data_IF_952141190815
#
_entry.id   IF_952141190815
#
_cell.length_a   1.000
_cell.length_b   1.000
_cell.length_c   1.000
_cell.angle_alpha   90.00
_cell.angle_beta   90.00
_cell.angle_gamma   90.00
#
_symmetry.space_group_name_H-M   'P 1'
#
loop_
_entity.id
_entity.type
_entity.pdbx_description
1 polymer ?
#
# COMPACT_ATOMS: atom_id res chain seq x y z
N UNK A 1 -40.73 -45.96 -34.06
CA UNK A 1 -41.26 -45.26 -34.16
C UNK A 1 -41.40 -44.62 -32.98
N UNK A 2 -40.52 -44.15 -32.17
CA UNK A 2 -40.37 -43.64 -30.41
C UNK A 2 -39.72 -42.77 -30.79
N UNK A 3 -39.22 -41.86 -31.48
CA UNK A 3 -38.58 -40.26 -31.58
C UNK A 3 -39.87 -39.53 -31.25
N UNK A 4 -41.36 -39.74 -31.23
CA UNK A 4 -42.63 -38.88 -30.67
C UNK A 4 -42.96 -38.92 -29.71
N UNK A 5 -42.97 -38.17 -29.05
CA UNK A 5 -44.17 -38.50 -27.87
C UNK A 5 -45.19 -37.86 -28.12
N UNK A 6 -46.47 -39.13 -27.81
CA UNK A 6 -47.25 -38.76 -27.97
C UNK A 6 -48.13 -37.95 -27.04
N UNK A 7 -48.63 -36.99 -27.11
CA UNK A 7 -49.16 -35.86 -26.05
C UNK A 7 -50.64 -36.61 -25.38
N UNK A 8 -50.81 -36.27 -24.18
CA UNK A 8 -51.91 -37.19 -23.40
C UNK A 8 -53.23 -36.11 -24.28
N UNK A 9 -54.16 -36.92 -24.90
CA UNK A 9 -55.13 -36.18 -25.17
C UNK A 9 -56.03 -35.64 -24.96
N UNK A 10 -56.27 -35.87 -23.52
CA UNK A 10 -57.08 -35.37 -22.14
C UNK A 10 -56.38 -33.92 -22.12
N UNK A 11 -55.19 -33.51 -21.72
CA UNK A 11 -54.93 -32.13 -21.85
C UNK A 11 -54.81 -31.25 -22.99
N UNK A 12 -54.79 -31.78 -24.34
CA UNK A 12 -55.12 -31.03 -25.33
C UNK A 12 -56.54 -30.44 -25.24
N UNK A 13 -57.50 -31.36 -24.82
CA UNK A 13 -58.72 -30.66 -24.60
C UNK A 13 -59.30 -30.02 -23.61
N UNK A 14 -58.40 -30.32 -22.63
CA UNK A 14 -58.62 -28.98 -21.53
C UNK A 14 -57.87 -27.53 -21.78
N UNK A 15 -57.02 -27.88 -22.71
CA UNK A 15 -56.05 -26.42 -22.67
C UNK A 15 -56.75 -25.80 -23.97
N UNK A 16 -57.14 -24.88 -23.86
CA UNK A 16 -57.35 -23.91 -25.21
C UNK A 16 -56.19 -22.91 -25.73
N UNK A 17 -56.36 -23.07 -26.68
CA UNK A 17 -55.66 -22.23 -28.03
C UNK A 17 -55.05 -20.51 -27.08
N UNK A 18 -55.88 -19.90 -26.05
CA UNK A 18 -55.26 -18.63 -25.24
C UNK A 18 -54.24 -19.12 -24.40
N UNK A 19 -54.85 -20.44 -23.66
CA UNK A 19 -53.47 -20.60 -23.15
C UNK A 19 -52.43 -20.96 -23.49
N UNK A 20 -52.61 -21.86 -24.54
CA UNK A 20 -51.50 -22.28 -25.14
C UNK A 20 -50.47 -21.12 -25.70
N UNK A 21 -50.44 -20.19 -25.68
CA UNK A 21 -50.40 -18.81 -26.85
C UNK A 21 -49.67 -17.84 -25.57
N UNK A 22 -50.50 -18.01 -24.11
CA UNK A 22 -49.52 -16.57 -23.41
C UNK A 22 -48.59 -17.47 -22.92
N UNK A 23 -47.61 -16.35 -23.07
CA UNK A 23 -46.14 -15.55 -22.36
C UNK A 23 -46.19 -15.37 -21.01
N UNK A 24 -46.06 -15.44 -20.10
CA UNK A 24 -45.65 -14.82 -18.61
C UNK A 24 -44.72 -13.50 -19.23
N UNK A 25 -45.59 -12.11 -18.26
CA UNK A 25 -44.47 -11.15 -18.58
C UNK A 25 -43.11 -10.84 -17.83
N UNK A 26 -42.34 -10.59 -18.87
CA UNK A 26 -40.93 -9.90 -18.57
C UNK A 26 -41.34 -9.14 -17.51
N UNK A 27 -41.11 -9.84 -16.22
CA UNK A 27 -40.45 -8.82 -15.13
C UNK A 27 -39.23 -7.99 -14.88
N UNK A 28 -38.95 -6.91 -14.59
CA UNK A 28 -37.31 -6.45 -14.05
C UNK A 28 -37.35 -7.63 -12.69
N UNK A 29 -35.96 -7.30 -12.47
CA UNK A 29 -35.55 -7.99 -11.23
C UNK A 29 -35.29 -6.46 -10.24
N UNK A 30 -35.47 -6.36 -9.27
CA UNK A 30 -35.36 -5.02 -8.61
C UNK A 30 -33.73 -5.49 -7.73
N UNK A 31 -32.79 -4.74 -8.57
CA UNK A 31 -31.47 -4.45 -8.45
C UNK A 31 -31.47 -3.44 -7.24
N UNK A 32 -30.38 -3.57 -6.44
CA UNK A 32 -30.27 -2.22 -5.40
C UNK A 32 -29.11 -1.75 -5.98
N UNK A 33 -30.00 -0.11 -6.25
CA UNK A 33 -29.02 0.49 -6.95
C UNK A 33 -27.62 1.27 -6.34
N UNK A 34 -27.27 1.15 -5.35
CA UNK A 34 -26.39 1.42 -3.95
C UNK A 34 -24.80 0.34 -4.49
N UNK A 35 -25.78 -0.93 -5.08
CA UNK A 35 -24.60 -1.88 -5.51
C UNK A 35 -23.88 -2.13 -6.99
N UNK A 36 -24.15 -1.05 -7.52
CA UNK A 36 -24.10 -0.42 -9.32
C UNK A 36 -23.28 0.38 -9.23
N UNK A 37 -22.33 0.46 -10.24
CA UNK A 37 -21.45 2.04 -10.43
C UNK A 37 -22.19 3.30 -10.75
N UNK A 38 -21.69 3.91 -10.42
CA UNK A 38 -22.04 5.50 -10.90
C UNK A 38 -22.49 5.41 -12.29
N UNK A 39 -23.28 5.88 -12.96
CA UNK A 39 -23.69 6.40 -14.52
C UNK A 39 -22.95 7.27 -14.85
N UNK A 40 -22.75 8.30 -14.51
CA UNK A 40 -22.72 10.30 -14.03
C UNK A 40 -21.12 10.04 -13.72
N UNK A 41 -19.88 9.61 -13.73
CA UNK A 41 -18.87 8.96 -13.20
C UNK A 41 -17.56 9.57 -14.16
N UNK A 42 -17.86 11.12 -14.78
CA UNK A 42 -16.76 11.18 -15.95
C UNK A 42 -15.54 11.13 -15.73
N UNK A 43 -14.95 11.05 -14.66
CA UNK A 43 -13.49 11.20 -13.89
C UNK A 43 -13.51 9.87 -12.60
N UNK A 44 -13.99 8.70 -12.54
CA UNK A 44 -14.13 8.14 -11.07
C UNK A 44 -13.86 7.27 -11.70
N UNK A 45 -12.79 5.97 -10.99
CA UNK A 45 -13.40 4.30 -11.51
C UNK A 45 -14.32 3.95 -11.69
N UNK A 46 -14.62 3.62 -12.73
CA UNK A 46 -15.82 3.04 -13.36
C UNK A 46 -16.05 1.77 -13.11
N UNK A 47 -15.72 0.80 -11.80
CA UNK A 47 -15.99 -0.75 -11.63
C UNK A 47 -16.18 -0.63 -10.30
N UNK A 48 -16.29 0.82 -9.27
CA UNK A 48 -16.59 0.54 -7.65
C UNK A 48 -18.40 1.03 -8.04
N UNK A 49 -18.74 0.32 -7.04
CA UNK A 49 -20.15 0.67 -6.52
C UNK A 49 -20.28 1.88 -5.43
N UNK A 50 -21.31 2.37 -5.69
CA UNK A 50 -21.58 3.61 -5.09
C UNK A 50 -21.67 3.63 -3.75
N UNK A 51 -22.11 2.19 -2.99
CA UNK A 51 -21.77 1.98 -1.44
C UNK A 51 -19.92 1.99 -1.10
N UNK A 52 -19.28 1.34 -1.75
CA UNK A 52 -17.55 1.26 -1.66
C UNK A 52 -17.20 2.51 -1.95
N UNK A 53 -17.70 3.87 -2.90
CA UNK A 53 -16.98 4.97 -2.97
C UNK A 53 -17.77 6.10 -1.82
N UNK A 54 -18.65 5.87 -1.06
CA UNK A 54 -18.75 6.41 0.56
C UNK A 54 -18.08 5.91 1.46
N UNK A 55 -17.56 4.44 1.61
CA UNK A 55 -16.37 4.16 2.50
C UNK A 55 -15.54 4.93 2.02
N UNK A 56 -15.32 5.29 1.18
CA UNK A 56 -13.93 6.13 0.93
C UNK A 56 -13.62 7.57 0.98
N UNK A 57 -12.63 7.81 2.05
CA UNK A 57 -11.83 8.59 2.49
C UNK A 57 -11.62 9.45 1.47
N UNK A 58 -12.33 10.41 0.54
CA UNK A 58 -10.99 11.36 -0.24
C UNK A 58 -10.39 12.57 -0.25
N UNK A 59 -11.27 12.95 1.51
CA UNK A 59 -10.33 14.31 1.95
C UNK A 59 -9.23 13.93 2.68
N UNK A 60 -8.32 14.76 2.11
CA UNK A 60 -6.91 14.64 2.09
C UNK A 60 -6.50 15.76 3.18
N UNK A 61 -7.19 17.11 3.11
CA UNK A 61 -7.56 17.62 3.68
C UNK A 61 -6.25 18.81 3.36
N UNK A 62 -5.58 18.73 2.20
CA UNK A 62 -4.84 19.88 1.66
C UNK A 62 -5.47 21.20 1.44
N UNK A 63 -6.82 21.56 1.57
CA UNK A 63 -6.68 22.91 2.25
C UNK A 63 -6.11 23.71 2.67
N UNK A 64 -5.75 23.08 3.86
CA UNK A 64 -4.92 23.48 4.93
C UNK A 64 -3.49 23.88 4.33
N UNK A 65 -3.04 23.66 4.15
CA UNK A 65 -1.83 24.22 3.18
C UNK A 65 -2.05 25.00 2.27
N UNK A 66 -2.84 25.94 1.80
CA UNK A 66 -2.70 26.92 1.05
C UNK A 66 -2.98 28.41 1.16
N UNK A 67 -3.62 28.39 2.98
CA UNK A 67 -3.68 29.83 3.34
C UNK A 67 -2.53 30.43 3.70
N UNK A 68 -1.61 30.40 2.76
CA UNK A 68 -0.42 31.39 3.31
C UNK A 68 -1.04 33.11 2.55
N UNK A 69 -2.23 33.78 3.56
CA UNK A 69 -2.28 35.23 3.17
C UNK A 69 -2.11 35.96 4.63
N UNK A 70 -1.09 36.95 3.98
CA UNK A 70 -0.47 38.03 5.02
C UNK A 70 -1.68 38.43 5.15
N UNK A 71 -1.30 39.03 7.27
CA UNK A 71 -2.01 40.42 7.41
C UNK A 71 -2.10 40.00 8.70
N UNK A 72 -1.46 40.78 9.38
CA UNK A 72 -1.36 41.03 10.58
C UNK A 72 -2.05 40.48 12.09
N UNK A 73 -1.94 40.97 13.50
CA UNK A 73 -1.72 40.03 14.68
C UNK A 73 -2.87 40.40 15.48
N UNK A 74 -3.63 38.92 15.41
CA UNK A 74 -4.43 39.41 17.39
C UNK A 74 -4.25 37.40 17.09
N UNK A 75 -3.51 36.91 18.31
CA UNK A 75 -3.83 35.50 18.26
C UNK A 75 -5.43 35.15 18.63
N UNK A 76 -6.27 34.76 18.20
CA UNK A 76 -7.69 34.10 18.33
C UNK A 76 -7.22 32.85 18.77
N UNK A 77 -7.37 32.99 20.39
CA UNK A 77 -7.31 31.61 21.26
C UNK A 77 -7.96 30.30 20.75
N UNK A 78 -7.68 29.40 20.66
CA UNK A 78 -8.44 28.79 19.67
C UNK A 78 -9.73 27.84 20.44
N UNK A 79 -9.64 28.27 21.58
CA UNK A 79 -10.84 27.58 22.93
C UNK A 79 -11.08 28.59 24.22
N UNK A 80 -11.95 29.93 23.48
CA UNK A 80 -11.96 30.60 24.90
C UNK A 80 -12.88 30.35 25.94
N UNK A 81 -13.49 29.22 26.15
CA UNK A 81 -14.66 28.71 26.67
C UNK A 81 -13.96 27.86 28.03
N UNK A 82 -12.75 27.52 27.52
CA UNK A 82 -11.95 25.99 28.27
C UNK A 82 -10.80 26.27 29.55
N UNK A 83 -10.95 26.24 29.97
CA UNK A 83 -9.64 26.06 31.57
C UNK A 83 -10.27 27.37 32.44
N UNK A 84 -9.85 27.43 33.19
CA UNK A 84 -10.59 28.40 34.62
C UNK A 84 -8.98 29.37 35.06
N UNK A 85 -9.34 30.80 35.23
CA UNK A 85 -8.78 31.90 35.40
C UNK A 85 -7.83 31.62 36.61
N UNK A 86 -6.40 32.30 36.78
CA UNK A 86 -6.04 31.80 37.98
C UNK A 86 -6.42 32.89 39.04
N UNK A 87 -6.63 32.65 40.50
CA UNK A 87 -7.07 33.30 41.40
C UNK A 87 -6.18 34.45 41.97
N UNK A 88 -4.91 34.62 41.66
CA UNK A 88 -4.14 35.65 42.00
C UNK A 88 -4.40 36.60 41.13
N UNK A 89 -5.14 37.89 42.09
CA UNK A 89 -4.79 39.34 40.91
C UNK A 89 -4.27 39.63 40.44
N UNK A 90 -2.87 39.22 40.29
CA UNK A 90 -1.59 40.15 39.49
C UNK A 90 -1.31 38.68 37.85
N UNK A 91 -2.33 37.36 38.05
CA UNK A 91 -1.69 36.73 37.16
C UNK A 91 -2.71 36.34 35.81
N UNK A 92 -4.42 36.07 36.54
CA UNK A 92 -5.31 36.06 36.17
C UNK A 92 -5.54 34.89 34.35
N UNK A 93 -4.01 34.42 34.74
CA UNK A 93 -3.81 33.35 33.09
C UNK A 93 -5.13 32.15 33.18
N UNK A 94 -5.78 32.36 32.18
CA UNK A 94 -6.25 30.78 32.17
C UNK A 94 -5.31 29.78 31.60
N UNK A 95 -5.94 28.80 32.29
CA UNK A 95 -5.10 27.75 32.75
C UNK A 95 -6.20 26.34 32.41
N UNK A 96 -5.54 25.55 31.58
CA UNK A 96 -6.73 24.60 30.87
C UNK A 96 -6.20 23.20 31.58
N UNK A 97 -5.34 23.36 32.79
CA UNK A 97 -5.47 22.56 33.92
C UNK A 97 -5.38 23.12 35.07
N UNK A 98 -6.74 23.18 35.72
CA UNK A 98 -6.80 24.37 36.65
C UNK A 98 -6.01 23.20 38.19
N UNK A 99 -5.21 23.89 38.83
CA UNK A 99 -5.12 23.28 39.93
C UNK A 99 -5.71 24.23 41.36
N UNK A 100 -6.73 23.24 42.15
CA UNK A 100 -7.34 23.42 43.29
C UNK A 100 -6.05 23.04 44.53
N UNK A 101 -6.21 24.47 45.30
CA UNK A 101 -5.25 24.23 46.51
C UNK A 101 -6.02 23.76 47.95
N UNK A 102 -5.81 22.63 47.96
CA UNK A 102 -6.11 21.83 49.10
C UNK A 102 -6.54 22.67 50.47
N UNK A 103 -5.77 24.21 51.02
CA UNK A 103 -6.32 25.12 52.24
C UNK A 103 -7.07 25.65 51.71
N UNK A 104 -6.93 26.45 50.53
CA UNK A 104 -8.14 27.76 50.14
C UNK A 104 -8.93 27.32 49.28
N UNK A 105 -9.02 26.45 48.46
CA UNK A 105 -9.56 25.92 47.50
C UNK A 105 -9.61 26.90 46.30
N UNK A 106 -9.01 27.79 46.22
CA UNK A 106 -8.97 28.34 44.98
C UNK A 106 -8.10 27.76 43.64
N UNK A 107 -8.36 28.22 42.67
CA UNK A 107 -7.85 27.89 41.52
C UNK A 107 -6.69 28.69 41.11
N UNK A 108 -5.71 27.90 40.48
CA UNK A 108 -4.56 28.83 40.59
C UNK A 108 -3.55 28.01 38.73
N UNK A 109 -2.91 28.79 38.43
CA UNK A 109 -2.12 28.03 36.95
C UNK A 109 -1.07 27.54 37.85
N UNK A 110 -0.26 26.55 36.81
CA UNK A 110 0.90 26.07 36.63
C UNK A 110 1.86 27.04 38.19
N UNK A 111 2.20 28.32 37.99
CA UNK A 111 3.25 28.79 38.28
C UNK A 111 2.75 29.11 39.30
N UNK A 112 1.24 28.87 39.64
CA UNK A 112 0.92 29.77 41.44
C UNK A 112 0.08 28.76 42.01
N UNK A 113 -0.09 27.29 41.85
CA UNK A 113 -0.38 26.22 42.56
C UNK A 113 -0.07 26.15 44.01
N UNK A 114 1.37 26.44 44.44
CA UNK A 114 2.22 26.31 45.54
C UNK A 114 1.62 26.86 46.68
N UNK A 115 0.93 26.56 47.73
CA UNK A 115 1.03 27.40 48.76
C UNK A 115 1.64 28.94 49.03
N UNK A 116 3.17 28.51 48.37
CA UNK A 116 4.16 29.98 48.74
C UNK A 116 4.01 30.34 47.70
N UNK A 117 3.53 30.41 46.57
CA UNK A 117 3.58 31.19 45.64
C UNK A 117 2.10 31.86 45.33
N UNK A 118 1.02 31.83 45.90
CA UNK A 118 -0.01 32.28 46.19
C UNK A 118 -0.60 33.49 47.31
N UNK A 119 0.54 32.84 48.29
CA UNK A 119 0.30 33.55 49.28
C UNK A 119 -0.96 32.83 50.35
N UNK A 120 -0.94 31.15 50.40
CA UNK A 120 -2.19 30.77 50.80
C UNK A 120 -2.76 31.29 51.87
N UNK A 121 -4.00 31.60 52.18
CA UNK A 121 -4.63 32.29 53.72
C UNK A 121 -4.84 31.24 54.91
N UNK A 122 -4.25 30.11 54.61
CA UNK A 122 -4.35 28.78 55.72
C UNK A 122 -3.67 28.07 55.68
N UNK A 123 -2.08 28.32 55.02
CA UNK A 123 -1.12 27.70 55.24
C UNK A 123 -0.12 27.47 56.39
N UNK A 124 -0.89 27.78 57.70
CA UNK A 124 -0.47 27.56 59.19
C UNK A 124 -0.94 26.62 59.43
N UNK A 125 -0.69 25.30 59.51
CA UNK A 125 -0.57 23.83 60.73
C UNK A 125 0.19 22.82 59.91
N UNK A 126 1.04 22.79 60.93
CA UNK A 126 2.05 21.61 60.88
C UNK A 126 0.93 20.59 60.48
N UNK A 127 0.78 19.64 59.47
CA UNK A 127 0.02 18.52 59.54
C UNK A 127 1.45 17.99 59.20
N UNK A 128 1.63 16.94 60.39
CA UNK A 128 2.78 15.97 60.17
C UNK A 128 1.85 14.73 59.51
N UNK A 129 2.92 14.45 58.02
CA UNK A 129 1.95 13.89 57.18
C UNK A 129 2.40 12.41 57.94
N UNK A 130 1.52 11.70 58.14
CA UNK A 130 1.63 10.15 58.93
C UNK A 130 2.32 9.45 57.70
N UNK A 131 3.53 9.17 57.30
CA UNK A 131 4.00 8.45 56.24
C UNK A 131 3.84 6.87 56.48
N UNK A 132 2.53 6.46 56.14
CA UNK A 132 2.61 5.13 55.93
C UNK A 132 3.85 4.61 54.79
N UNK A 133 4.61 3.36 55.55
CA UNK A 133 5.37 2.79 54.99
C UNK A 133 5.22 2.46 53.42
N UNK A 134 5.58 3.31 52.53
CA UNK A 134 5.29 2.59 51.38
C UNK A 134 6.11 1.58 50.99
N UNK A 135 5.26 0.46 50.95
CA UNK A 135 5.30 -1.25 50.45
C UNK A 135 6.15 -0.81 49.07
N UNK A 136 7.75 -1.29 48.81
CA UNK A 136 8.34 -1.65 47.96
C UNK A 136 7.62 -2.74 47.02
N UNK A 137 7.38 -3.04 45.80
CA UNK A 137 7.02 -3.78 44.90
C UNK A 137 8.37 -4.62 44.15
N UNK A 138 9.04 -5.71 44.55
CA UNK A 138 9.98 -6.44 43.73
C UNK A 138 9.15 -7.21 42.71
N UNK A 139 10.02 -7.10 41.63
CA UNK A 139 9.71 -7.58 40.34
C UNK A 139 9.76 -9.01 40.18
N UNK A 140 9.18 -9.41 39.73
CA UNK A 140 9.03 -11.13 39.63
C UNK A 140 9.84 -11.80 38.30
N UNK A 141 10.53 -10.95 37.63
CA UNK A 141 11.47 -11.36 36.43
C UNK A 141 12.63 -12.14 36.81
N UNK A 142 13.18 -13.33 36.22
CA UNK A 142 14.55 -13.67 36.49
C UNK A 142 15.55 -12.83 36.48
N UNK A 143 16.68 -12.63 37.60
CA UNK A 143 17.74 -11.72 37.01
C UNK A 143 17.43 -9.91 37.76
N UNK A 144 15.75 -9.51 37.95
CA UNK A 144 15.63 -8.54 38.06
C UNK A 144 15.41 -8.02 39.94
N UNK A 145 16.01 -6.92 40.56
CA UNK A 145 15.94 -6.99 41.69
C UNK A 145 15.37 -5.40 41.81
N UNK A 146 14.60 -4.74 40.49
CA UNK A 146 14.17 -3.83 40.35
C UNK A 146 12.86 -3.59 41.03
N UNK A 147 12.80 -2.56 42.37
CA UNK A 147 11.58 -2.40 43.18
C UNK A 147 10.65 -1.13 42.76
N UNK A 148 9.36 -1.29 42.66
CA UNK A 148 8.29 0.08 42.18
C UNK A 148 7.88 0.45 43.31
N UNK A 149 7.58 1.60 43.91
CA UNK A 149 6.56 2.28 44.67
C UNK A 149 5.09 2.24 44.63
N UNK A 150 4.89 1.29 43.10
CA UNK A 150 2.94 1.57 43.06
C UNK A 150 3.08 -0.33 42.49
N UNK A 151 1.91 -0.96 43.01
CA UNK A 151 1.95 -2.27 42.59
C UNK A 151 1.79 -2.36 40.86
N UNK A 152 2.47 -2.85 40.14
CA UNK A 152 1.97 -3.24 38.61
C UNK A 152 1.47 -4.35 38.69
N UNK A 153 0.61 -5.52 38.73
CA UNK A 153 -0.45 -6.57 38.66
C UNK A 153 -0.45 -6.40 37.10
N UNK A 154 0.33 -7.72 36.28
CA UNK A 154 -0.11 -8.25 35.20
C UNK A 154 -1.75 -8.62 35.70
N UNK A 155 -2.38 -8.18 34.07
CA UNK A 155 -3.82 -8.96 34.15
C UNK A 155 -4.26 -10.18 33.98
N UNK A 156 -3.35 -11.21 33.08
CA UNK A 156 -3.02 -12.37 33.12
C UNK A 156 -2.69 -13.28 34.53
N UNK A 157 -1.57 -12.96 34.51
CA UNK A 157 -0.80 -13.94 36.05
C UNK A 157 -1.15 -13.10 37.19
N UNK A 158 -1.25 -12.06 37.21
CA UNK A 158 -1.81 -11.15 38.69
C UNK A 158 -0.34 -11.22 39.44
N UNK A 159 0.51 -10.69 38.93
CA UNK A 159 2.02 -10.56 39.63
C UNK A 159 2.63 -9.62 38.98
N UNK A 160 3.65 -9.30 39.95
CA UNK A 160 4.03 -7.72 39.67
C UNK A 160 5.67 -7.95 39.05
N UNK A 161 5.74 -6.99 38.45
CA UNK A 161 6.77 -6.62 37.51
C UNK A 161 7.05 -5.23 37.16
N UNK A 162 8.62 -5.04 37.16
CA UNK A 162 8.52 -3.46 37.01
C UNK A 162 8.17 -2.65 36.12
N UNK A 163 8.52 -1.88 35.68
CA UNK A 163 8.45 -0.71 34.40
C UNK A 163 8.71 -1.70 33.30
N UNK A 164 10.00 -1.93 33.17
CA UNK A 164 10.83 -2.43 32.52
C UNK A 164 10.29 -3.89 32.01
N UNK A 165 9.95 -4.45 32.54
CA UNK A 165 9.36 -5.96 32.75
C UNK A 165 7.79 -6.05 32.81
N UNK A 166 6.83 -4.95 32.54
CA UNK A 166 5.73 -5.27 32.67
C UNK A 166 5.42 -5.89 31.28
N UNK A 167 5.92 -5.90 30.47
CA UNK A 167 6.20 -7.32 28.64
C UNK A 167 6.69 -8.25 29.31
N UNK A 168 6.06 -9.33 30.22
CA UNK A 168 6.83 -10.69 30.47
C UNK A 168 6.73 -11.49 29.29
N UNK A 169 5.84 -11.69 28.11
CA UNK A 169 5.73 -12.45 27.61
C UNK A 169 4.00 -13.47 27.97
N UNK A 170 3.93 -12.99 28.64
CA UNK A 170 2.44 -13.72 29.66
C UNK A 170 1.41 -13.91 28.46
N UNK A 171 1.33 -12.62 28.04
CA UNK A 171 0.18 -12.88 26.40
C UNK A 171 0.75 -13.42 25.22
N UNK A 172 1.74 -14.00 25.17
CA UNK A 172 2.41 -14.60 23.75
C UNK A 172 1.72 -15.49 24.05
N UNK A 173 0.54 -16.21 23.29
CA UNK A 173 0.14 -17.37 22.67
C UNK A 173 1.24 -18.69 22.36
N UNK A 174 1.50 -19.87 22.99
CA UNK A 174 2.27 -20.27 22.72
C UNK A 174 2.58 -20.48 20.95
N UNK A 175 4.00 -20.23 21.08
CA UNK A 175 4.60 -20.38 19.91
C UNK A 175 3.81 -21.89 18.46
N UNK A 176 3.44 -22.69 19.15
CA UNK A 176 3.19 -23.44 18.39
C UNK A 176 1.47 -23.40 17.61
N UNK A 177 0.93 -22.26 18.25
CA UNK A 177 -0.67 -21.69 17.55
C UNK A 177 -0.50 -20.85 16.64
N UNK A 178 0.63 -19.80 17.09
CA UNK A 178 1.31 -18.88 15.79
C UNK A 178 1.90 -19.28 14.44
N UNK A 179 2.08 -20.50 15.16
CA UNK A 179 3.13 -21.25 13.53
C UNK A 179 2.03 -21.75 13.03
N UNK A 180 0.50 -22.81 13.86
CA UNK A 180 -0.33 -23.14 13.22
C UNK A 180 -1.05 -22.13 12.24
N UNK A 181 -1.27 -20.88 12.73
CA UNK A 181 -1.74 -19.93 12.00
C UNK A 181 -0.92 -19.43 10.58
N UNK A 182 0.12 -19.22 11.22
CA UNK A 182 1.45 -18.91 9.92
C UNK A 182 1.08 -20.21 8.69
N UNK A 183 1.21 -21.04 8.82
CA UNK A 183 1.12 -22.28 7.89
C UNK A 183 -0.44 -22.67 7.24
N UNK A 184 -1.24 -22.16 8.12
CA UNK A 184 -2.67 -22.00 7.46
C UNK A 184 -2.73 -20.84 6.42
N UNK A 185 -2.27 -19.57 6.82
CA UNK A 185 -1.99 -18.60 5.37
C UNK A 185 -1.11 -18.90 3.90
N UNK A 186 -0.05 -19.52 5.10
CA UNK A 186 0.59 -19.75 3.46
C UNK A 186 0.06 -20.87 2.39
N UNK A 187 -0.68 -21.98 2.44
CA UNK A 187 -0.92 -22.70 1.85
C UNK A 187 -2.25 -22.00 0.97
N UNK A 188 -2.91 -21.35 1.19
CA UNK A 188 -3.63 -20.51 0.28
C UNK A 188 -2.87 -19.20 -0.89
N UNK A 189 -1.84 -19.09 0.06
CA UNK A 189 -0.52 -18.02 -0.61
C UNK A 189 0.25 -19.26 -1.94
N UNK A 190 0.44 -20.10 -1.33
CA UNK A 190 1.46 -21.32 -2.61
C UNK A 190 0.21 -21.90 -3.14
N UNK A 191 -1.11 -22.09 -3.16
CA UNK A 191 -1.76 -22.94 -4.15
C UNK A 191 -2.29 -21.37 -5.08
N UNK A 192 -2.42 -20.41 -5.09
CA UNK A 192 -3.10 -19.26 -5.52
C UNK A 192 -1.52 -19.11 -6.38
N UNK A 193 -0.33 -19.30 -5.81
CA UNK A 193 0.84 -19.03 -6.36
C UNK A 193 1.15 -20.03 -7.77
N UNK A 194 0.85 -20.91 -7.40
CA UNK A 194 1.17 -22.59 -8.51
C UNK A 194 -0.26 -21.70 -9.76
N UNK A 195 -1.43 -21.73 -9.11
CA UNK A 195 -2.47 -21.45 -10.22
C UNK A 195 -2.21 -20.68 -11.20
N UNK A 196 -1.66 -19.51 -10.60
CA UNK A 196 -1.34 -18.22 -11.64
C UNK A 196 -0.08 -18.62 -12.63
N UNK A 197 0.80 -19.09 -11.88
CA UNK A 197 1.68 -19.79 -12.58
C UNK A 197 1.33 -20.47 -14.07
N UNK A 198 0.36 -21.68 -13.76
CA UNK A 198 -0.06 -22.16 -14.59
C UNK A 198 -0.75 -21.21 -16.20
N UNK A 199 -1.79 -20.31 -15.56
CA UNK A 199 -2.44 -19.10 -16.18
C UNK A 199 -1.63 -18.68 -16.94
N UNK A 200 -0.52 -18.05 -16.47
CA UNK A 200 0.38 -16.71 -17.12
C UNK A 200 1.26 -17.87 -17.99
N UNK A 201 1.50 -18.84 -18.14
CA UNK A 201 2.35 -19.48 -19.28
C UNK A 201 0.71 -20.37 -20.06
N UNK A 202 -0.46 -20.38 -20.22
CA UNK A 202 -1.66 -20.90 -21.15
C UNK A 202 -1.85 -19.39 -21.84
N UNK A 203 -1.23 -18.29 -20.77
CA UNK A 203 -1.45 -16.84 -21.61
C UNK A 203 -0.63 -16.48 -22.46
N UNK A 204 0.87 -16.87 -22.06
CA UNK A 204 1.86 -16.90 -22.91
C UNK A 204 2.18 -17.35 -24.18
N UNK A 205 1.57 -18.79 -24.40
CA UNK A 205 1.59 -19.72 -25.46
C UNK A 205 0.50 -19.25 -25.92
N UNK A 206 -0.56 -18.57 -25.85
CA UNK A 206 -1.56 -17.84 -26.40
C UNK A 206 -1.10 -16.83 -27.14
N UNK A 207 -0.61 -15.91 -26.98
CA UNK A 207 0.07 -14.54 -26.99
C UNK A 207 0.81 -15.15 -28.33
N UNK A 208 1.82 -15.90 -28.27
CA UNK A 208 2.77 -17.17 -29.21
C UNK A 208 2.00 -17.09 -30.46
N UNK A 209 0.93 -17.54 -30.24
CA UNK A 209 0.15 -17.90 -31.44
C UNK A 209 -0.97 -16.77 -32.08
N UNK A 210 -0.76 -15.90 -31.17
CA UNK A 210 -2.02 -14.85 -31.89
C UNK A 210 -2.01 -14.23 -33.13
N UNK A 211 -2.58 -14.19 -33.98
CA UNK A 211 -2.56 -13.23 -35.48
C UNK A 211 -2.64 -12.11 -35.19
N UNK A 212 -3.68 -11.45 -34.23
CA UNK A 212 -3.94 -10.45 -33.89
C UNK A 212 -2.63 -9.24 -32.60
N UNK A 213 -1.89 -8.67 -33.36
CA UNK A 213 -0.66 -8.08 -32.81
C UNK A 213 -1.33 -7.26 -31.85
N UNK A 214 -1.70 -6.40 -32.16
CA UNK A 214 -2.73 -5.06 -31.49
C UNK A 214 -3.19 -5.81 -30.09
N UNK A 215 -4.28 -6.70 -30.44
CA UNK A 215 -4.69 -7.50 -28.53
C UNK A 215 -3.39 -7.95 -28.10
N UNK A 216 -2.60 -8.37 -28.83
CA UNK A 216 -1.62 -8.99 -28.27
C UNK A 216 -0.93 -8.11 -27.27
N UNK A 217 -0.35 -6.96 -28.21
CA UNK A 217 0.62 -6.55 -27.13
C UNK A 217 -0.31 -5.11 -26.24
N UNK A 218 -1.25 -5.16 -26.19
CA UNK A 218 -1.94 -4.43 -25.03
C UNK A 218 -2.42 -5.36 -23.82
N UNK A 219 -2.13 -6.73 -24.29
CA UNK A 219 -2.78 -8.00 -23.08
C UNK A 219 -0.84 -7.94 -22.65
N UNK A 220 -0.28 -7.67 -23.08
CA UNK A 220 1.36 -7.89 -22.36
C UNK A 220 1.82 -6.69 -21.71
N UNK A 221 1.13 -5.35 -22.59
CA UNK A 221 1.52 -4.10 -21.55
C UNK A 221 1.05 -4.05 -20.12
N UNK A 222 -0.34 -4.31 -20.30
CA UNK A 222 -1.16 -4.73 -18.99
C UNK A 222 -0.85 -5.54 -18.02
N UNK A 223 0.29 -6.95 -18.31
CA UNK A 223 0.70 -7.73 -17.75
C UNK A 223 2.06 -7.13 -16.83
N UNK A 224 2.46 -6.51 -18.02
CA UNK A 224 4.08 -6.11 -17.58
C UNK A 224 3.73 -4.66 -16.55
N UNK A 225 3.00 -4.15 -16.74
CA UNK A 225 2.16 -2.81 -15.29
C UNK A 225 1.98 -3.38 -14.72
N UNK A 226 1.11 -4.37 -14.34
CA UNK A 226 0.84 -5.38 -12.95
C UNK A 226 2.18 -5.49 -12.09
N UNK A 227 3.23 -5.91 -12.64
CA UNK A 227 4.61 -6.15 -11.75
C UNK A 227 5.53 -5.50 -11.93
N UNK A 228 5.38 -3.96 -12.68
CA UNK A 228 6.66 -3.09 -13.13
C UNK A 228 7.22 -2.46 -12.29
N UNK A 229 8.75 -2.29 -11.65
CA UNK A 229 9.35 -1.75 -10.89
C UNK A 229 10.13 -0.85 -11.72
N UNK A 230 10.52 0.59 -11.07
CA UNK A 230 10.73 1.86 -11.86
C UNK A 230 11.40 2.75 -10.79
N UNK A 231 11.94 4.14 -11.54
CA UNK A 231 11.98 5.05 -10.46
C UNK A 231 11.34 5.95 -9.98
N UNK A 232 11.17 6.25 -8.87
CA UNK A 232 10.15 6.90 -8.30
C UNK A 232 9.43 8.33 -8.60
N UNK A 233 10.36 9.09 -9.33
CA UNK A 233 11.11 10.06 -9.88
C UNK A 233 10.04 10.21 -11.26
N UNK A 234 9.99 9.46 -11.77
CA UNK A 234 8.67 8.73 -13.23
C UNK A 234 6.99 9.51 -13.06
N UNK A 235 6.39 10.78 -13.38
CA UNK A 235 4.82 10.56 -13.11
C UNK A 235 4.74 9.48 -14.42
N UNK A 236 3.06 9.51 -13.80
CA UNK A 236 2.45 8.20 -14.80
C UNK A 236 2.18 8.12 -16.02
N UNK A 237 2.02 9.81 -16.62
CA UNK A 237 1.68 9.64 -18.04
C UNK A 237 2.84 9.82 -18.99
N UNK A 238 4.17 10.32 -17.96
CA UNK A 238 5.36 9.92 -19.30
C UNK A 238 6.15 8.39 -18.69
N UNK A 239 5.44 7.35 -18.61
CA UNK A 239 5.37 5.92 -18.06
C UNK A 239 5.51 5.22 -19.51
N UNK A 240 6.26 4.44 -19.92
CA UNK A 240 6.36 3.41 -20.96
C UNK A 240 7.21 2.11 -19.89
N UNK A 241 6.62 0.82 -20.05
CA UNK A 241 6.64 -0.33 -19.73
C UNK A 241 7.54 -1.40 -20.76
N UNK A 242 8.46 -2.03 -20.28
CA UNK A 242 8.94 -3.27 -21.14
C UNK A 242 9.23 -3.95 -20.09
N UNK A 243 8.96 -5.65 -20.70
CA UNK A 243 9.97 -6.59 -20.34
C UNK A 243 11.61 -6.60 -20.17
N UNK A 244 11.82 -6.73 -18.86
CA UNK A 244 13.52 -6.34 -19.34
C UNK A 244 14.12 -8.17 -19.34
N UNK A 245 15.03 -8.64 -19.86
CA UNK A 245 15.67 -9.68 -19.55
C UNK A 245 17.00 -9.23 -19.37
N UNK A 246 17.74 -10.20 -18.17
CA UNK A 246 19.17 -9.46 -17.86
C UNK A 246 20.10 -10.18 -18.48
N UNK A 247 21.83 -9.78 -18.32
CA UNK A 247 22.20 -10.37 -19.24
C UNK A 247 22.84 -12.00 -18.66
N UNK A 248 22.92 -12.66 -19.72
CA UNK A 248 23.03 -14.28 -19.58
C UNK A 248 24.71 -14.42 -19.14
N UNK A 249 25.73 -13.49 -19.68
CA UNK A 249 26.92 -13.22 -19.38
C UNK A 249 27.66 -12.98 -17.43
N UNK A 250 26.65 -12.50 -16.76
CA UNK A 250 26.53 -12.32 -15.47
C UNK A 250 25.88 -13.45 -14.70
N UNK A 251 25.23 -14.17 -15.15
CA UNK A 251 23.74 -15.26 -14.67
C UNK A 251 24.29 -16.02 -13.45
N UNK A 252 25.81 -15.75 -12.90
CA UNK A 252 26.22 -16.95 -12.16
C UNK A 252 25.79 -16.27 -10.35
N UNK A 253 25.70 -15.02 -11.02
CA UNK A 253 25.66 -14.40 -9.15
C UNK A 253 23.90 -13.61 -9.14
N UNK A 254 23.30 -13.13 -10.11
CA UNK A 254 22.17 -12.30 -10.22
C UNK A 254 21.10 -13.22 -10.65
N UNK A 255 19.96 -12.79 -9.81
CA UNK A 255 18.93 -13.57 -10.15
C UNK A 255 18.33 -13.44 -11.97
N UNK A 256 18.33 -14.97 -12.30
CA UNK A 256 17.98 -15.07 -13.46
C UNK A 256 16.09 -15.12 -14.34
N UNK A 257 15.59 -13.81 -13.68
CA UNK A 257 13.99 -13.79 -14.15
C UNK A 257 13.93 -12.51 -14.48
N UNK A 258 13.27 -12.63 -15.38
CA UNK A 258 13.30 -11.05 -16.80
C UNK A 258 12.16 -10.36 -15.32
N UNK A 259 12.08 -8.87 -15.40
CA UNK A 259 11.97 -8.10 -14.44
C UNK A 259 10.96 -7.18 -15.74
N UNK A 260 9.17 -6.87 -15.50
CA UNK A 260 8.57 -5.99 -15.21
C UNK A 260 9.37 -4.25 -15.49
N UNK A 261 9.75 -3.52 -16.22
CA UNK A 261 10.41 -1.86 -15.72
C UNK A 261 9.62 -0.90 -15.97
N UNK A 262 10.06 0.01 -15.36
CA UNK A 262 8.74 1.26 -15.85
C UNK A 262 9.81 2.34 -16.18
N UNK A 263 9.67 3.41 -16.97
CA UNK A 263 10.91 4.26 -17.25
C UNK A 263 10.37 5.67 -17.66
N UNK A 264 10.73 6.48 -18.12
CA UNK A 264 10.29 8.11 -18.76
C UNK A 264 10.52 7.56 -20.35
N UNK A 265 9.09 7.86 -20.84
CA UNK A 265 9.26 7.80 -22.27
C UNK A 265 10.18 9.02 -23.48
N UNK A 266 10.35 10.33 -22.51
CA UNK A 266 11.46 11.72 -23.09
C UNK A 266 13.09 10.96 -22.75
N UNK A 267 13.44 9.40 -22.10
CA UNK A 267 14.61 10.16 -21.88
C UNK A 267 16.14 9.14 -22.90
N UNK A 268 16.76 9.29 -22.46
CA UNK A 268 17.71 8.45 -23.77
C UNK A 268 17.51 7.28 -23.86
N UNK A 269 18.35 6.56 -24.72
CA UNK A 269 19.13 5.08 -24.55
C UNK A 269 19.81 4.85 -23.41
N UNK A 270 20.68 5.19 -23.45
CA UNK A 270 21.79 5.91 -22.47
C UNK A 270 21.28 5.94 -21.07
N UNK A 271 20.36 6.25 -20.84
CA UNK A 271 19.51 6.85 -19.46
C UNK A 271 18.88 5.81 -18.97
N UNK A 272 17.69 4.71 -19.73
CA UNK A 272 17.55 4.14 -19.91
C UNK A 272 18.27 2.61 -19.61
N UNK A 273 19.79 2.66 -20.36
CA UNK A 273 20.72 1.80 -19.62
C UNK A 273 21.09 1.93 -18.28
N UNK A 274 21.52 3.12 -17.79
CA UNK A 274 21.88 3.39 -16.66
C UNK A 274 20.61 2.72 -15.51
N UNK A 275 19.54 3.43 -15.91
CA UNK A 275 18.57 2.76 -14.65
C UNK A 275 18.15 1.21 -14.69
N UNK A 276 18.26 0.89 -15.60
CA UNK A 276 18.11 -0.73 -16.14
C UNK A 276 18.97 -1.30 -15.15
N UNK A 277 20.53 -0.75 -15.08
CA UNK A 277 21.36 -1.54 -15.27
C UNK A 277 21.43 -1.42 -13.49
N UNK A 278 21.02 -0.45 -12.95
CA UNK A 278 21.19 -0.29 -11.56
C UNK A 278 19.14 -1.01 -10.87
N UNK A 279 18.64 -1.12 -11.52
CA UNK A 279 17.55 -1.76 -10.84
C UNK A 279 17.81 -3.15 -11.33
N UNK A 280 18.52 -3.80 -12.10
CA UNK A 280 19.06 -5.35 -11.88
C UNK A 280 20.26 -5.32 -10.99
N UNK A 281 21.18 -4.41 -10.54
CA UNK A 281 22.37 -4.19 -9.90
C UNK A 281 23.72 -5.15 -10.24
N UNK A 282 23.80 -4.74 -11.65
CA UNK A 282 24.58 -4.88 -12.58
C UNK A 282 25.37 -3.83 -13.19
N UNK A 283 26.85 -4.01 -13.32
CA UNK A 283 27.92 -3.13 -13.69
C UNK A 283 28.18 -2.21 -15.08
N UNK A 284 27.41 -1.36 -15.23
CA UNK A 284 27.63 -0.51 -16.47
C UNK A 284 28.91 0.39 -16.74
N UNK A 285 29.57 0.36 -17.51
CA UNK A 285 31.25 0.49 -17.50
C UNK A 285 31.14 1.14 -19.34
N UNK A 286 29.68 1.25 -19.79
CA UNK A 286 29.78 2.55 -21.04
C UNK A 286 30.99 3.26 -21.41
N UNK A 287 31.11 4.01 -20.31
CA UNK A 287 31.72 5.34 -19.83
C UNK A 287 33.24 5.21 -20.29
N UNK A 288 33.66 4.05 -20.03
CA UNK A 288 35.30 3.48 -20.47
C UNK A 288 35.39 2.69 -21.62
N UNK A 289 36.47 2.73 -22.41
CA UNK A 289 37.01 2.28 -23.21
C UNK A 289 37.34 0.80 -22.95
N UNK A 290 36.41 -0.10 -22.60
CA UNK A 290 35.94 -1.42 -22.33
C UNK A 290 35.41 -2.04 -23.40
N UNK A 291 35.93 -3.05 -24.02
CA UNK A 291 35.61 -3.89 -24.53
C UNK A 291 34.26 -4.52 -23.37
N UNK A 292 33.24 -5.08 -24.89
CA UNK A 292 31.78 -5.52 -24.52
C UNK A 292 30.70 -4.14 -23.91
N UNK A 293 30.35 -3.65 -24.24
CA UNK A 293 29.64 -2.32 -23.49
C UNK A 293 27.98 -3.24 -23.32
N UNK A 294 27.11 -2.69 -22.45
CA UNK A 294 25.72 -3.09 -22.12
C UNK A 294 24.74 -2.36 -23.15
N UNK A 295 24.10 -3.56 -24.22
CA UNK A 295 23.36 -2.85 -24.78
C UNK A 295 21.80 -3.22 -24.55
N UNK A 296 20.51 -2.78 -25.49
CA UNK A 296 19.52 -2.92 -25.32
C UNK A 296 19.34 -3.89 -26.73
N UNK A 297 18.63 -5.72 -26.87
CA UNK A 297 18.71 -5.74 -28.07
C UNK A 297 16.95 -6.19 -28.02
N UNK A 298 16.51 -6.33 -29.57
CA UNK A 298 15.06 -6.83 -29.54
C UNK A 298 14.49 -8.49 -28.93
N UNK A 299 13.83 -8.87 -28.03
CA UNK A 299 13.64 -10.22 -28.01
C UNK A 299 12.99 -11.03 -29.22
N UNK A 300 12.35 -10.91 -30.18
CA UNK A 300 12.40 -10.97 -31.11
C UNK A 300 12.80 -11.35 -32.70
N UNK A 301 13.96 -10.50 -32.15
CA UNK A 301 14.56 -10.45 -33.88
C UNK A 301 16.38 -10.71 -33.44
N UNK A 302 16.63 -10.32 -31.73
CA UNK A 302 17.89 -10.25 -31.64
C UNK A 302 18.79 -9.07 -31.67
N UNK A 303 18.11 -8.50 -32.82
CA UNK A 303 18.89 -7.07 -33.74
C UNK A 303 18.61 -6.24 -32.55
N UNK A 304 20.47 -5.47 -32.19
CA UNK A 304 20.63 -4.10 -31.48
C UNK A 304 19.54 -2.89 -31.80
N UNK A 305 18.84 -2.61 -30.63
CA UNK A 305 17.64 -1.48 -31.10
C UNK A 305 18.32 -0.34 -31.12
N UNK A 306 19.18 0.07 -30.79
CA UNK A 306 20.04 1.89 -31.42
C UNK A 306 21.51 1.65 -30.67
N UNK A 307 22.52 2.37 -31.58
CA UNK A 307 23.89 2.29 -31.21
C UNK A 307 24.29 3.48 -30.69
N UNK A 308 23.12 4.40 -31.03
CA UNK A 308 23.43 5.79 -30.12
C UNK A 308 22.59 5.52 -29.32
N UNK A 309 23.82 6.50 -27.98
CA UNK A 309 23.07 6.11 -26.29
C UNK A 309 21.94 7.82 -26.63
N UNK A 310 22.40 8.55 -27.28
CA UNK A 310 21.51 10.18 -27.10
C UNK A 310 20.53 10.19 -27.74
N UNK A 311 19.71 8.82 -28.22
CA UNK A 311 18.34 9.02 -28.87
C UNK A 311 17.77 8.78 -28.24
N UNK A 312 16.63 9.86 -27.68
CA UNK A 312 15.69 9.53 -26.82
C UNK A 312 14.50 8.58 -27.48
N UNK A 313 13.88 7.98 -26.47
CA UNK A 313 12.68 6.85 -26.69
C UNK A 313 11.59 7.07 -27.48
N UNK A 314 11.23 8.44 -27.27
CA UNK A 314 9.63 8.96 -28.14
C UNK A 314 10.62 8.21 -29.54
N UNK A 315 11.90 8.56 -30.51
CA UNK A 315 11.68 8.54 -31.81
C UNK A 315 11.87 7.07 -32.21
N UNK A 316 12.38 5.94 -31.04
CA UNK A 316 11.97 4.93 -31.63
C UNK A 316 10.74 3.93 -31.42
N UNK A 317 9.60 5.00 -30.88
CA UNK A 317 8.58 4.43 -30.86
C UNK A 317 7.82 5.23 -32.17
N UNK A 318 7.90 6.19 -32.55
CA UNK A 318 7.67 7.08 -34.12
C UNK A 318 8.29 6.27 -35.30
N UNK A 319 9.42 6.02 -35.07
CA UNK A 319 9.36 4.77 -36.02
C UNK A 319 9.23 3.12 -35.83
N UNK A 320 8.53 2.81 -34.96
CA UNK A 320 7.92 1.68 -34.37
C UNK A 320 9.03 0.71 -34.60
N UNK A 321 10.06 1.02 -33.69
CA UNK A 321 11.34 0.01 -33.62
C UNK A 321 10.86 -0.44 -32.42
N UNK A 322 10.65 0.23 -31.53
CA UNK A 322 9.55 -0.32 -30.06
C UNK A 322 8.12 -0.02 -30.08
N UNK A 323 7.80 -0.76 -29.29
CA UNK A 323 6.24 -0.96 -28.35
C UNK A 323 6.28 -0.42 -26.80
N UNK A 324 5.40 -0.39 -26.48
CA UNK A 324 5.04 0.19 -25.36
C UNK A 324 4.64 -1.10 -24.65
N UNK A 325 4.99 -1.80 -23.73
CA UNK A 325 5.13 -3.14 -23.00
C UNK A 325 5.82 -4.67 -24.00
N UNK A 326 6.78 -4.11 -24.89
CA UNK A 326 7.48 -5.57 -25.31
C UNK A 326 8.49 -5.75 -24.14
N UNK A 327 8.73 -7.00 -25.15
CA UNK A 327 9.97 -7.56 -24.12
C UNK A 327 11.50 -7.23 -25.16
N UNK A 328 12.57 -6.78 -24.29
CA UNK A 328 13.74 -6.33 -24.66
C UNK A 328 14.67 -6.88 -23.88
N UNK A 329 16.02 -7.25 -24.21
CA UNK A 329 17.20 -8.28 -23.76
C UNK A 329 18.29 -6.73 -23.57
N UNK A 330 18.97 -6.97 -22.01
CA UNK A 330 19.95 -6.72 -21.65
C UNK A 330 20.85 -7.22 -22.35
N UNK A 331 22.31 -7.43 -22.73
CA UNK A 331 23.11 -7.83 -22.85
C UNK A 331 24.64 -6.87 -22.88
N UNK A 332 25.88 -7.21 -22.22
CA UNK A 332 27.20 -6.79 -22.85
C UNK A 332 27.93 -7.28 -24.33
N UNK A 333 27.71 -6.50 -25.11
CA UNK A 333 27.72 -7.98 -26.82
C UNK A 333 28.48 -6.21 -27.25
N UNK A 334 29.74 -6.49 -28.29
CA UNK A 334 30.30 -5.59 -29.20
C UNK A 334 29.64 -6.07 -30.54
N UNK A 335 28.64 -7.07 -30.39
CA UNK A 335 28.33 -7.64 -31.79
C UNK A 335 26.40 -7.00 -32.13
N UNK A 336 26.18 -7.19 -33.24
CA UNK A 336 25.18 -6.21 -33.46
C UNK A 336 23.50 -6.86 -33.28
N UNK A 337 23.97 -8.01 -32.90
CA UNK A 337 22.70 -9.24 -32.59
C UNK A 337 22.75 -10.36 -31.41
N UNK A 338 22.23 -10.66 -30.89
CA UNK A 338 22.14 -11.44 -29.11
C UNK A 338 21.89 -12.96 -29.84
N UNK A 339 22.30 -14.31 -29.14
CA UNK A 339 21.34 -15.77 -29.61
C UNK A 339 20.34 -15.38 -28.58
N UNK A 340 19.31 -15.34 -29.03
CA UNK A 340 17.80 -15.29 -28.47
C UNK A 340 17.56 -16.89 -27.62
N UNK A 341 18.47 -17.87 -27.86
CA UNK A 341 18.44 -19.18 -27.49
C UNK A 341 18.42 -18.69 -26.09
N UNK A 342 19.30 -18.21 -25.41
CA UNK A 342 19.84 -17.93 -24.20
C UNK A 342 18.27 -17.00 -23.37
N UNK A 343 17.50 -16.55 -24.10
CA UNK A 343 16.45 -15.89 -23.12
C UNK A 343 15.44 -16.45 -23.73
N UNK A 344 14.42 -17.48 -23.14
CA UNK A 344 13.43 -17.95 -23.04
C UNK A 344 11.99 -17.28 -22.16
#
# INVERSE_FOLDING_TARGET
MDSQVCGDGRLLDLIDEGWRKEKLPIDDILVPVAELPDPESDNGDSHMTLKELEQKWNNLALGTLSENHLHSPTPKMEFPNTGECCALDDCKQLDFLPFKCDHCHLTFCKDHFNAESHKCSKSLSDVISSKEPSSNFVCSKQDCKETSLTEMLCYKCKIHFCLKHRYHGCFETNDDETLKKLKKWQIPKKQFAQAKAIVDQEVSDSLKKSKNTAMANKVQLMRVKSVAVGPKNVPMNERCYFLVYPPVTILSKVTSTPKGIYMNKNWTIGKIIDSTADIFKIPNNNNTSTTNKLHLFNHNTGASICDKMDTPLTDLFENSLLIDGQCIILEYSDNASVDLTLYK
#
